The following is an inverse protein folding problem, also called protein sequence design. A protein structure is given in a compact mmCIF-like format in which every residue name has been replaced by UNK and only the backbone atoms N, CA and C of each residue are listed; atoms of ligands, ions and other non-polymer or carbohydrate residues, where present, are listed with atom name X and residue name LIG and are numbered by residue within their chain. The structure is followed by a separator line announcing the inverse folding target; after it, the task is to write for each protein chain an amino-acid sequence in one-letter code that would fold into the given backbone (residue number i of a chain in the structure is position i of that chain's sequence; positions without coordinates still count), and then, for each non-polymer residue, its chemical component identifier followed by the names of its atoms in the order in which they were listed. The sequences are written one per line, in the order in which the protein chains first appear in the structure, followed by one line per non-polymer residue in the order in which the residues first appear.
data_IF_140732608880
#
_entry.id   IF_140732608880
#
_cell.length_a   1.000
_cell.length_b   1.000
_cell.length_c   1.000
_cell.angle_alpha   90.00
_cell.angle_beta   90.00
_cell.angle_gamma   90.00
#
_symmetry.space_group_name_H-M   'P 1'
#
loop_
_entity.id
_entity.type
_entity.pdbx_description
1 polymer ?
#
# COMPACT_ATOMS: atom_id res chain seq x y z
N UNK A 1 -4.61 -17.09 26.56
CA UNK A 1 -6.10 -16.15 27.02
C UNK A 1 -7.03 -16.82 25.83
N UNK A 2 -7.94 -17.13 26.46
CA UNK A 2 -8.89 -18.30 25.79
C UNK A 2 -10.19 -17.38 25.83
N UNK A 3 -11.24 -17.53 24.70
CA UNK A 3 -12.19 -16.61 24.45
C UNK A 3 -12.14 -15.45 22.99
N UNK A 4 -13.31 -15.51 22.62
CA UNK A 4 -13.87 -14.35 21.30
C UNK A 4 -13.71 -13.25 21.42
N UNK A 5 -13.66 -12.54 22.74
CA UNK A 5 -13.56 -11.27 22.81
C UNK A 5 -12.15 -10.60 22.69
N UNK A 6 -12.32 -8.95 23.25
CA UNK A 6 -11.01 -8.69 23.25
C UNK A 6 -10.20 -8.93 24.87
N UNK A 7 -11.33 -9.23 26.00
CA UNK A 7 -11.28 -9.62 27.51
C UNK A 7 -10.98 -10.98 27.41
N UNK A 8 -11.03 -11.73 26.67
CA UNK A 8 -11.51 -13.42 26.64
C UNK A 8 -13.00 -13.30 26.43
N UNK A 9 -13.83 -14.02 27.19
CA UNK A 9 -14.97 -14.40 26.92
C UNK A 9 -16.29 -13.29 27.51
N UNK A 10 -15.97 -11.85 27.91
CA UNK A 10 -16.88 -11.42 28.36
C UNK A 10 -16.89 -10.09 26.82
N UNK A 11 -17.86 -9.41 26.38
CA UNK A 11 -18.31 -8.50 25.75
C UNK A 11 -17.91 -7.39 26.13
N UNK A 12 -17.47 -6.60 26.04
CA UNK A 12 -16.44 -5.17 26.50
C UNK A 12 -16.74 -3.95 25.47
N UNK A 13 -16.36 -2.73 26.50
CA UNK A 13 -16.50 -1.82 25.89
C UNK A 13 -15.06 -1.35 24.83
N UNK A 14 -13.94 -2.51 24.87
CA UNK A 14 -13.42 -2.18 23.52
C UNK A 14 -13.83 -3.06 21.92
N UNK A 15 -14.70 -3.56 22.49
CA UNK A 15 -15.40 -4.62 21.21
C UNK A 15 -16.04 -3.71 20.65
N UNK A 16 -16.98 -3.21 21.12
CA UNK A 16 -17.79 -1.62 21.00
C UNK A 16 -17.06 -1.16 20.18
N UNK A 17 -15.75 -0.40 20.96
CA UNK A 17 -15.32 0.78 20.25
C UNK A 17 -15.10 0.12 18.68
N UNK A 18 -13.94 -0.75 18.67
CA UNK A 18 -13.35 -1.01 17.88
C UNK A 18 -13.99 -1.84 16.44
N UNK A 19 -14.92 -2.44 16.74
CA UNK A 19 -15.98 -3.14 15.78
C UNK A 19 -16.31 -1.85 14.11
N UNK A 20 -16.64 -0.40 14.69
CA UNK A 20 -17.35 -0.18 13.48
C UNK A 20 -16.15 0.33 12.81
N UNK A 21 -14.83 0.46 13.44
CA UNK A 21 -13.75 0.83 12.63
C UNK A 21 -13.25 -0.44 11.63
N UNK A 22 -13.35 -1.70 12.76
CA UNK A 22 -12.49 -2.54 11.74
C UNK A 22 -13.39 -3.11 10.91
N UNK A 23 -15.01 -2.68 10.42
CA UNK A 23 -15.50 -2.60 9.35
C UNK A 23 -15.21 -1.90 8.45
N UNK A 24 -14.87 -0.67 8.49
CA UNK A 24 -14.19 0.42 7.55
C UNK A 24 -13.02 0.47 7.23
N UNK A 25 -12.08 -0.54 7.86
CA UNK A 25 -10.86 -0.90 7.44
C UNK A 25 -11.19 -2.22 6.06
N UNK A 26 -11.96 -3.36 6.59
CA UNK A 26 -12.02 -4.15 5.49
C UNK A 26 -13.11 -3.97 4.17
N UNK A 27 -13.75 -2.70 4.06
CA UNK A 27 -14.62 -2.82 3.39
C UNK A 27 -14.28 -1.14 2.70
N UNK A 28 -13.85 0.05 3.44
CA UNK A 28 -13.52 1.28 2.78
C UNK A 28 -12.25 1.02 2.15
N UNK A 29 -11.29 0.33 3.04
CA UNK A 29 -9.64 0.28 2.53
C UNK A 29 -9.73 -0.89 1.35
N UNK A 30 -10.33 -1.96 1.76
CA UNK A 30 -10.63 -2.68 0.62
C UNK A 30 -10.66 -1.78 -0.28
N UNK A 31 -11.96 -1.31 -0.47
CA UNK A 31 -12.38 -0.74 -2.66
C UNK A 31 -11.63 0.22 -2.51
N UNK A 32 -11.34 1.18 -1.67
CA UNK A 32 -10.46 2.23 -1.99
C UNK A 32 -9.17 2.73 -2.06
N UNK A 33 -8.18 1.55 -1.50
CA UNK A 33 -7.03 1.16 -1.45
C UNK A 33 -6.32 -0.48 -1.81
N UNK A 34 -7.25 -0.88 -2.14
CA UNK A 34 -6.67 -2.50 -2.03
C UNK A 34 -6.24 -2.98 -1.05
N UNK A 35 -6.64 -2.89 0.18
CA UNK A 35 -6.52 -3.32 1.43
C UNK A 35 -7.01 -4.42 1.78
N UNK A 36 -6.56 -5.80 1.63
CA UNK A 36 -6.25 -7.31 1.65
C UNK A 36 -6.26 -7.60 3.47
N UNK A 37 -6.69 -7.97 4.17
CA UNK A 37 -6.60 -8.37 5.33
C UNK A 37 -6.68 -10.23 4.59
N UNK A 38 -5.34 -10.68 5.54
CA UNK A 38 -4.52 -12.03 5.30
C UNK A 38 -5.12 -12.95 6.25
N UNK A 39 -6.32 -13.65 5.64
CA UNK A 39 -7.56 -14.07 6.32
C UNK A 39 -6.57 -15.42 6.88
N UNK A 40 -6.00 -15.97 6.19
CA UNK A 40 -5.34 -17.47 6.09
C UNK A 40 -4.14 -17.82 7.23
N UNK A 41 -3.50 -16.21 7.16
CA UNK A 41 -2.10 -16.17 7.91
C UNK A 41 -2.30 -16.72 9.83
N UNK A 42 -1.62 -18.02 10.16
CA UNK A 42 -1.73 -17.90 11.75
C UNK A 42 -1.81 -16.99 12.61
N UNK A 43 -1.17 -15.92 12.57
CA UNK A 43 -0.81 -14.62 13.50
C UNK A 43 -2.06 -13.80 13.44
N UNK A 44 -3.13 -14.14 12.72
CA UNK A 44 -4.52 -13.56 12.58
C UNK A 44 -5.41 -14.11 13.02
N UNK A 45 -5.43 -15.38 13.19
CA UNK A 45 -6.26 -16.09 13.41
C UNK A 45 -7.43 -15.47 14.60
N UNK A 46 -6.86 -15.56 15.59
CA UNK A 46 -7.29 -14.76 16.72
C UNK A 46 -8.51 -13.25 16.20
N UNK A 47 -7.96 -12.76 15.61
CA UNK A 47 -8.79 -11.47 14.83
C UNK A 47 -9.42 -11.75 14.02
N UNK A 48 -9.32 -12.74 12.97
CA UNK A 48 -10.37 -13.15 12.54
C UNK A 48 -11.52 -13.66 13.48
N UNK A 49 -11.35 -14.82 14.27
CA UNK A 49 -12.37 -15.20 15.40
C UNK A 49 -13.23 -14.00 16.27
N UNK A 50 -12.32 -13.00 16.18
CA UNK A 50 -13.14 -11.97 17.45
C UNK A 50 -13.80 -11.14 16.30
N UNK A 51 -13.70 -11.02 14.62
CA UNK A 51 -14.46 -9.97 14.09
C UNK A 51 -15.56 -10.93 13.34
N UNK A 52 -15.61 -12.38 13.11
CA UNK A 52 -16.40 -13.45 13.27
C UNK A 52 -17.93 -13.52 14.12
N UNK A 53 -17.08 -13.60 15.33
CA UNK A 53 -18.27 -13.39 16.81
C UNK A 53 -18.68 -11.85 16.80
N UNK A 54 -17.80 -10.77 16.98
CA UNK A 54 -18.22 -9.63 17.12
C UNK A 54 -19.43 -9.23 16.17
N UNK A 55 -18.97 -9.43 15.07
CA UNK A 55 -20.24 -9.29 13.74
C UNK A 55 -21.24 -9.70 13.38
N UNK A 56 -21.33 -10.99 14.22
CA UNK A 56 -22.70 -11.84 14.02
C UNK A 56 -23.27 -11.03 15.68
N UNK A 57 -23.05 -10.83 16.50
CA UNK A 57 -23.52 -10.40 17.70
C UNK A 57 -24.85 -9.48 17.65
N UNK A 58 -26.18 -9.68 17.85
CA UNK A 58 -26.95 -9.08 17.68
C UNK A 58 -27.19 -7.68 18.09
N UNK A 59 -26.41 -6.95 18.86
CA UNK A 59 -25.92 -5.98 19.18
C UNK A 59 -25.21 -4.72 18.75
N UNK A 60 -24.50 -5.17 17.86
CA UNK A 60 -23.44 -4.50 16.76
C UNK A 60 -23.89 -4.93 15.48
N UNK A 61 -24.47 -6.60 15.03
CA UNK A 61 -25.26 -6.53 13.64
C UNK A 61 -25.93 -5.60 13.01
N UNK A 62 -26.63 -5.11 14.23
CA UNK A 62 -28.12 -3.81 14.06
C UNK A 62 -28.15 -2.49 13.90
N UNK A 63 -26.84 -2.31 14.40
CA UNK A 63 -25.85 -0.70 13.84
C UNK A 63 -24.83 -0.74 13.05
N UNK A 64 -24.58 -1.92 12.24
CA UNK A 64 -23.17 -1.49 11.61
C UNK A 64 -24.04 -0.96 10.34
N UNK A 65 -23.53 0.06 9.74
CA UNK A 65 -23.73 -0.01 8.17
C UNK A 65 -23.72 -0.66 6.83
N UNK A 66 -25.08 -0.96 6.52
CA UNK A 66 -24.41 -1.55 5.06
C UNK A 66 -23.59 -0.69 4.45
N UNK A 67 -23.22 -2.03 3.27
CA UNK A 67 -21.44 -1.50 2.71
C UNK A 67 -22.05 -0.38 1.68
N UNK A 68 -22.63 -0.82 0.86
CA UNK A 68 -23.00 0.51 -0.34
C UNK A 68 -23.19 2.03 0.09
N UNK A 69 -23.81 1.96 1.37
CA UNK A 69 -24.15 3.19 1.74
C UNK A 69 -22.64 3.68 2.87
N UNK A 70 -22.25 2.53 3.35
CA UNK A 70 -20.21 3.16 3.62
C UNK A 70 -19.59 3.58 2.93
N UNK A 71 -19.44 3.12 1.36
CA UNK A 71 -18.56 3.35 0.88
C UNK A 71 -19.01 4.64 0.28
N UNK A 72 -20.06 4.92 -0.07
CA UNK A 72 -21.02 6.23 -0.44
C UNK A 72 -20.62 7.77 0.18
N UNK A 73 -20.41 7.43 1.73
CA UNK A 73 -20.39 8.33 3.17
C UNK A 73 -19.19 8.67 3.09
N UNK A 74 -17.75 7.59 2.20
CA UNK A 74 -16.27 7.71 2.30
C UNK A 74 -16.16 8.34 0.82
N UNK A 75 -16.69 8.59 -0.05
CA UNK A 75 -16.21 8.65 -1.60
C UNK A 75 -15.54 10.15 -1.47
N UNK A 76 -15.93 11.15 -0.39
CA UNK A 76 -15.47 12.08 -0.33
C UNK A 76 -14.22 12.34 0.58
N UNK A 77 -13.96 11.77 1.70
CA UNK A 77 -12.81 11.27 2.18
C UNK A 77 -11.55 10.59 1.42
N UNK A 78 -12.07 9.05 1.04
CA UNK A 78 -11.34 8.81 -0.05
C UNK A 78 -10.09 9.32 -0.91
N UNK A 79 -11.36 10.19 -1.80
CA UNK A 79 -10.34 11.08 -3.20
C UNK A 79 -10.09 12.64 -2.80
N UNK A 80 -9.59 12.73 -1.16
CA UNK A 80 -9.15 13.81 -0.81
C UNK A 80 -9.85 14.85 -1.70
N UNK A 81 -11.07 15.00 -1.43
CA UNK A 81 -12.41 16.14 -1.93
C UNK A 81 -12.95 16.76 -0.73
N UNK A 82 -11.72 16.86 0.21
CA UNK A 82 -12.13 18.05 1.43
C UNK A 82 -12.78 19.18 1.64
N UNK A 83 -14.00 19.50 1.69
CA UNK A 83 -13.96 21.12 1.65
C UNK A 83 -13.49 22.32 2.71
N UNK A 84 -13.36 21.63 3.63
CA UNK A 84 -12.83 22.67 5.02
C UNK A 84 -11.76 23.53 4.09
N UNK A 85 -11.53 24.86 5.01
CA UNK A 85 -10.53 25.30 4.57
C UNK A 85 -8.97 24.91 4.93
N UNK A 86 -9.20 24.23 5.82
CA UNK A 86 -7.81 23.33 6.35
C UNK A 86 -7.72 22.15 4.97
N UNK A 87 -8.76 21.68 4.68
CA UNK A 87 -8.39 20.65 3.63
C UNK A 87 -8.09 20.97 2.19
N UNK A 88 -8.42 22.17 1.79
CA UNK A 88 -8.35 22.85 0.69
C UNK A 88 -6.34 23.51 0.83
N UNK A 89 -6.28 24.05 1.81
CA UNK A 89 -5.23 24.69 1.83
C UNK A 89 -3.59 23.15 2.30
N UNK A 90 -3.94 22.29 2.55
CA UNK A 90 -3.48 21.14 2.37
C UNK A 90 -2.88 20.12 1.08
N UNK A 91 -4.59 20.38 0.13
CA UNK A 91 -4.66 19.96 -0.97
C UNK A 91 -3.72 21.08 -1.79
N UNK A 92 -3.98 21.91 -1.65
CA UNK A 92 -3.00 22.96 -2.43
C UNK A 92 -1.48 22.92 -2.08
N UNK A 93 -0.79 22.71 -1.12
CA UNK A 93 0.32 22.29 -0.89
C UNK A 93 0.70 21.22 -1.85
N UNK A 94 0.20 19.92 -1.44
CA UNK A 94 0.20 18.80 -1.99
C UNK A 94 0.43 18.71 -3.68
N UNK A 95 -0.25 20.12 -4.09
CA UNK A 95 -0.75 19.77 -5.85
C UNK A 95 0.94 20.78 -5.94
N UNK A 96 1.67 21.53 -5.30
CA UNK A 96 2.65 22.50 -5.27
C UNK A 96 3.90 21.46 -5.77
N UNK A 97 3.88 20.73 -4.86
CA UNK A 97 4.86 19.86 -4.87
C UNK A 97 5.35 18.86 -5.81
N UNK A 98 4.29 18.45 -6.51
CA UNK A 98 4.45 17.21 -7.72
C UNK A 98 4.75 18.24 -8.87
N UNK A 99 5.08 19.47 -8.79
CA UNK A 99 5.75 20.35 -10.08
C UNK A 99 7.10 20.56 -9.79
N UNK A 100 8.07 19.83 -9.08
CA UNK A 100 9.76 19.92 -8.37
C UNK A 100 10.11 18.75 -8.84
N UNK A 101 9.48 17.80 -8.79
CA UNK A 101 10.38 16.88 -9.59
C UNK A 101 10.34 16.41 -11.66
N UNK A 102 10.80 17.16 -11.68
CA UNK A 102 11.52 16.75 -13.19
C UNK A 102 12.96 17.94 -13.69
N UNK A 103 14.01 17.50 -12.53
CA UNK A 103 15.26 17.46 -13.08
C UNK A 103 15.79 16.02 -13.49
N UNK A 104 15.99 15.71 -14.20
CA UNK A 104 16.58 14.67 -14.45
C UNK A 104 17.87 14.45 -14.03
N UNK A 105 18.02 13.37 -13.36
CA UNK A 105 19.31 13.14 -12.85
C UNK A 105 20.04 12.40 -13.98
N UNK A 106 21.05 12.71 -14.85
CA UNK A 106 21.62 12.17 -16.12
C UNK A 106 22.26 10.45 -15.12
N UNK A 107 21.76 9.73 -16.40
CA UNK A 107 22.13 8.26 -16.35
C UNK A 107 23.78 7.65 -16.34
N UNK A 108 24.66 7.60 -15.44
CA UNK A 108 26.08 7.73 -15.33
C UNK A 108 25.62 6.10 -14.70
N UNK A 109 25.56 5.20 -15.84
CA UNK A 109 25.91 3.67 -15.30
C UNK A 109 26.96 3.42 -15.52
N UNK A 110 27.84 3.44 -15.20
CA UNK A 110 29.30 2.81 -15.25
C UNK A 110 29.31 1.48 -15.33
N UNK A 111 29.68 0.80 -16.53
CA UNK A 111 29.30 -1.07 -16.56
C UNK A 111 30.15 -1.39 -15.61
N UNK A 112 29.66 -2.00 -14.22
CA UNK A 112 30.54 -3.22 -13.79
C UNK A 112 30.40 -4.16 -14.37
N UNK A 113 31.68 -4.65 -14.85
CA UNK A 113 32.43 -5.80 -15.68
C UNK A 113 32.33 -7.03 -14.81
N UNK A 114 31.34 -7.77 -14.67
CA UNK A 114 31.52 -9.09 -13.92
C UNK A 114 32.21 -10.14 -15.28
N UNK A 115 33.45 -10.52 -14.97
CA UNK A 115 34.47 -11.30 -15.51
C UNK A 115 33.76 -12.67 -15.39
N UNK A 116 33.24 -13.29 -16.52
CA UNK A 116 33.32 -14.76 -16.34
C UNK A 116 33.94 -15.54 -17.38
N UNK A 117 35.09 -16.11 -17.45
CA UNK A 117 35.82 -16.26 -18.08
C UNK A 117 34.82 -17.81 -18.70
N UNK A 118 34.68 -17.96 -19.92
CA UNK A 118 35.20 -19.64 -20.23
C UNK A 118 35.64 -19.62 -21.65
N UNK A 119 36.34 -20.62 -22.10
CA UNK A 119 37.11 -20.60 -23.31
C UNK A 119 36.38 -20.72 -24.50
N UNK A 120 36.80 -20.74 -25.75
CA UNK A 120 37.68 -21.36 -26.63
C UNK A 120 37.97 -20.63 -28.34
N UNK A 121 39.31 -20.52 -28.37
CA UNK A 121 39.29 -20.40 -30.29
C UNK A 121 39.55 -18.86 -30.83
N UNK A 122 40.51 -18.87 -31.14
CA UNK A 122 40.95 -18.18 -33.00
C UNK A 122 40.51 -17.68 -33.78
N UNK A 123 40.20 -16.57 -34.39
CA UNK A 123 40.99 -16.11 -35.23
C UNK A 123 41.34 -14.44 -35.48
N UNK A 124 42.68 -14.46 -36.17
CA UNK A 124 43.52 -13.60 -36.42
C UNK A 124 43.23 -12.87 -37.92
N UNK A 125 43.62 -11.34 -37.58
CA UNK A 125 44.00 -10.26 -38.35
C UNK A 125 44.31 -9.18 -37.70
N UNK A 126 45.87 -8.52 -37.88
CA UNK A 126 46.77 -8.33 -38.53
C UNK A 126 46.42 -7.19 -39.08
N UNK A 127 46.61 -5.74 -39.03
CA UNK A 127 47.37 -4.75 -40.08
C UNK A 127 47.32 -3.06 -39.54
N UNK A 128 48.52 -2.47 -39.67
CA UNK A 128 48.84 -1.32 -39.81
C UNK A 128 48.16 -0.07 -39.54
N UNK A 129 49.09 0.82 -38.45
CA UNK A 129 49.73 1.78 -38.14
C UNK A 129 49.72 2.46 -39.37
N UNK A 130 49.05 3.84 -39.88
CA UNK A 130 50.08 4.60 -40.64
C UNK A 130 49.59 5.92 -40.29
N UNK A 131 50.34 7.20 -40.39
CA UNK A 131 50.29 8.62 -40.10
C UNK A 131 48.96 9.46 -40.75
N UNK A 132 48.61 10.39 -40.36
CA UNK A 132 47.86 11.25 -41.13
C UNK A 132 47.47 13.18 -40.29
N UNK A 133 48.71 13.79 -40.40
CA UNK A 133 48.41 15.03 -39.59
C UNK A 133 48.18 16.09 -40.85
N UNK A 134 47.10 17.17 -40.44
CA UNK A 134 47.06 18.30 -40.90
C UNK A 134 45.95 18.85 -41.97
N UNK A 135 44.81 19.23 -41.90
CA UNK A 135 45.08 21.23 -42.35
C UNK A 135 44.38 22.06 -41.09
#
# INVERSE_FOLDING_TARGET
DEGAYFLGEQFSMVDIAFAPFWQRFLWVGGHYRDLKFPTEEKEFKRLNIWWDTVSKRPSVARTLVCKPRLLSSYKQYSRNEATSNYGKMIQGILGKSGKKSTKAYGANIYPIAVATGLALGSLAYVGKSLFGKKK
#
